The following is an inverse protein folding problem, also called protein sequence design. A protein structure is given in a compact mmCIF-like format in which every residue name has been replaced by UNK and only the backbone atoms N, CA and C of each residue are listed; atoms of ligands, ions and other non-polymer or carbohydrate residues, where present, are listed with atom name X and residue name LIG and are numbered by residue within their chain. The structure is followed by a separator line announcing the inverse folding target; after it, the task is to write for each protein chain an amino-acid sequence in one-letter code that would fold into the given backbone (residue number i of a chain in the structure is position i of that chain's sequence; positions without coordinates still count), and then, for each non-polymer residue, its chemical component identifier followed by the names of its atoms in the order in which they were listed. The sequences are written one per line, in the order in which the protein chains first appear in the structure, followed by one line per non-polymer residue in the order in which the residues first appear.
data_IF_019217750676
#
_entry.id   IF_019217750676
#
_cell.length_a   1.000
_cell.length_b   1.000
_cell.length_c   1.000
_cell.angle_alpha   90.00
_cell.angle_beta   90.00
_cell.angle_gamma   90.00
#
_symmetry.space_group_name_H-M   'P 1'
#
loop_
_entity.id
_entity.type
_entity.pdbx_description
1 polymer ?
#
# COMPACT_ATOMS: atom_id res chain seq x y z
N UNK A 1 -8.72 -1.73 -3.26
CA UNK A 1 -7.23 -2.11 -2.55
C UNK A 1 -6.35 -2.42 -3.48
N UNK A 2 -6.85 -3.16 -4.60
CA UNK A 2 -6.16 -4.09 -6.14
C UNK A 2 -5.03 -2.73 -6.50
N UNK A 3 -5.86 -1.58 -6.73
CA UNK A 3 -5.20 -0.73 -7.67
C UNK A 3 -3.69 -0.28 -7.06
N UNK A 4 -3.64 -0.07 -5.18
CA UNK A 4 -2.51 0.21 -4.84
C UNK A 4 -1.60 -0.48 -4.10
N UNK A 5 -1.86 -2.02 -4.13
CA UNK A 5 -1.41 -3.08 -3.25
C UNK A 5 -0.02 -3.08 -3.85
N UNK A 6 0.07 -3.50 -5.35
CA UNK A 6 1.69 -3.20 -5.78
C UNK A 6 2.43 -2.38 -5.02
N UNK A 7 2.00 -0.73 -5.46
CA UNK A 7 2.29 0.55 -5.24
C UNK A 7 3.15 0.89 -3.51
N UNK A 8 1.89 0.10 -2.58
CA UNK A 8 2.34 0.23 -1.16
C UNK A 8 2.77 -1.04 -0.42
N UNK A 9 1.64 -1.92 -0.17
CA UNK A 9 2.69 -3.29 0.12
C UNK A 9 3.67 -3.68 -0.61
N UNK A 10 3.63 -3.96 -1.56
CA UNK A 10 4.21 -4.94 -2.23
C UNK A 10 5.92 -4.12 -2.39
N UNK A 11 5.44 -3.08 -2.80
CA UNK A 11 6.89 -2.31 -2.65
C UNK A 11 7.06 -2.01 -1.56
N UNK A 12 6.66 -1.95 -0.43
CA UNK A 12 7.53 -1.69 0.86
C UNK A 12 8.39 -3.37 1.82
N UNK A 13 7.55 -4.21 0.89
CA UNK A 13 8.30 -5.71 1.74
C UNK A 13 9.15 -5.61 0.85
N UNK A 14 9.20 -5.22 -0.89
CA UNK A 14 10.40 -5.36 -1.19
C UNK A 14 11.45 -4.51 -1.34
N UNK A 15 11.09 -3.10 -0.72
CA UNK A 15 12.90 -2.24 0.03
C UNK A 15 13.18 -3.21 1.33
N UNK A 16 12.13 -3.55 2.23
CA UNK A 16 12.49 -4.18 3.62
C UNK A 16 13.24 -5.19 3.15
N UNK A 17 13.23 -6.12 2.12
CA UNK A 17 13.67 -7.22 1.98
C UNK A 17 15.22 -7.27 1.37
N UNK A 18 15.00 -5.83 0.50
CA UNK A 18 16.30 -5.90 -0.16
C UNK A 18 17.46 -4.83 1.29
N UNK A 19 17.19 -5.19 2.49
CA UNK A 19 18.17 -4.44 3.32
C UNK A 19 18.71 -5.50 3.77
N UNK A 20 19.91 -5.93 4.41
CA UNK A 20 20.45 -6.56 5.05
C UNK A 20 20.07 -6.76 6.97
N UNK A 21 18.70 -6.04 7.03
CA UNK A 21 18.62 -6.27 8.58
C UNK A 21 17.68 -7.29 9.13
N UNK A 22 16.56 -8.01 7.72
CA UNK A 22 15.83 -9.35 8.18
C UNK A 22 16.14 -10.47 7.95
N UNK A 23 16.48 -11.06 8.93
CA UNK A 23 16.96 -12.46 9.06
C UNK A 23 15.72 -13.73 9.44
N UNK A 24 16.26 -14.78 9.00
CA UNK A 24 14.78 -16.26 9.34
C UNK A 24 14.58 -16.25 10.62
N UNK A 25 15.67 -15.67 11.52
CA UNK A 25 15.43 -15.71 12.76
C UNK A 25 14.04 -14.92 13.46
N UNK A 26 13.60 -13.84 12.77
CA UNK A 26 12.63 -12.45 12.28
C UNK A 26 10.75 -13.19 12.34
N UNK A 27 11.24 -14.68 11.78
CA UNK A 27 10.00 -15.07 11.30
C UNK A 27 10.23 -16.59 12.89
N UNK A 28 8.63 -16.59 13.19
CA UNK A 28 7.90 -17.43 13.75
C UNK A 28 7.19 -18.50 13.26
N UNK A 29 7.99 -19.60 12.96
CA UNK A 29 7.38 -20.74 12.00
C UNK A 29 7.06 -21.77 12.89
N UNK A 30 5.72 -21.69 12.93
CA UNK A 30 4.92 -22.72 13.74
C UNK A 30 5.24 -24.17 13.34
N UNK A 31 4.63 -25.31 13.95
CA UNK A 31 4.55 -26.64 13.68
C UNK A 31 4.49 -27.30 12.21
N UNK A 32 4.40 -28.48 11.97
CA UNK A 32 3.56 -28.92 10.92
C UNK A 32 2.22 -28.64 10.36
N UNK A 33 1.56 -27.16 9.50
CA UNK A 33 0.31 -27.04 9.17
C UNK A 33 -0.03 -25.53 10.11
N UNK A 34 0.80 -25.50 10.43
CA UNK A 34 1.15 -23.77 11.29
C UNK A 34 1.67 -22.55 10.29
N UNK A 35 0.71 -21.39 10.06
CA UNK A 35 1.59 -20.21 9.56
C UNK A 35 2.70 -19.65 9.91
N UNK A 36 3.82 -18.71 9.35
CA UNK A 36 4.68 -18.40 9.17
C UNK A 36 4.18 -16.82 9.81
N UNK A 37 4.42 -16.48 10.93
CA UNK A 37 4.53 -14.86 12.05
C UNK A 37 5.92 -14.33 11.76
N UNK A 38 5.31 -12.87 11.53
CA UNK A 38 6.27 -11.86 11.43
C UNK A 38 6.86 -11.66 13.26
N UNK A 39 7.65 -11.67 13.71
CA UNK A 39 8.47 -11.16 14.93
C UNK A 39 7.98 -9.39 15.09
N UNK A 40 8.60 -9.17 16.48
CA UNK A 40 8.24 -7.93 16.58
C UNK A 40 9.14 -6.61 16.15
N UNK A 41 10.20 -6.89 16.25
CA UNK A 41 11.02 -6.14 15.34
C UNK A 41 10.75 -5.64 14.11
N UNK A 42 10.54 -6.78 13.35
CA UNK A 42 10.34 -7.15 11.28
C UNK A 42 8.69 -6.40 11.16
N UNK A 43 7.76 -6.56 12.34
CA UNK A 43 6.20 -5.90 12.33
C UNK A 43 6.71 -4.49 12.72
N UNK A 44 7.44 -4.10 13.39
CA UNK A 44 7.59 -2.30 13.79
C UNK A 44 8.34 -1.60 12.74
N UNK A 45 9.18 -2.42 11.94
CA UNK A 45 9.77 -2.25 10.97
C UNK A 45 8.92 -1.79 9.49
N UNK A 46 8.29 -2.77 9.48
CA UNK A 46 7.22 -2.72 8.95
C UNK A 46 6.18 -2.38 8.40
N UNK A 47 5.26 -1.42 9.64
CA UNK A 47 4.63 -0.87 9.85
C UNK A 47 4.98 0.76 9.88
N UNK A 48 6.28 1.15 10.09
CA UNK A 48 6.87 2.44 10.04
C UNK A 48 7.12 2.65 8.53
N UNK A 49 7.85 1.55 7.91
CA UNK A 49 7.92 2.04 6.26
C UNK A 49 6.58 1.91 5.57
N UNK A 50 5.28 1.25 6.04
CA UNK A 50 3.83 1.08 5.32
C UNK A 50 3.83 2.62 5.48
N UNK A 51 3.38 3.22 6.77
CA UNK A 51 2.93 4.20 7.28
C UNK A 51 3.54 5.61 5.96
N UNK A 52 4.90 5.64 6.33
CA UNK A 52 6.00 6.54 5.63
C UNK A 52 5.77 6.44 3.64
N UNK A 53 5.23 4.97 3.59
CA UNK A 53 5.12 4.72 2.18
C UNK A 53 3.67 5.85 1.94
N UNK A 54 2.25 5.34 2.65
CA UNK A 54 1.12 5.80 2.80
C UNK A 54 0.75 7.33 2.87
N UNK A 55 1.95 8.18 3.56
CA UNK A 55 2.69 9.52 3.78
C UNK A 55 3.09 10.17 2.50
N UNK A 56 3.68 9.27 2.23
CA UNK A 56 4.97 9.45 0.49
C UNK A 56 4.26 10.46 -0.48
N UNK A 57 4.61 11.14 -0.72
CA UNK A 57 3.66 12.02 -2.23
C UNK A 57 3.41 10.86 -3.08
N UNK A 58 2.47 11.57 -4.11
CA UNK A 58 1.86 10.66 -5.51
C UNK A 58 1.00 11.89 -5.71
N UNK A 59 1.25 11.78 -7.64
CA UNK A 59 0.70 12.52 -7.79
C UNK A 59 -0.96 11.64 -8.83
N UNK A 60 -2.03 12.10 -8.41
CA UNK A 60 -3.55 11.41 -8.81
C UNK A 60 -3.49 11.42 -10.52
N UNK A 61 -4.04 10.40 -11.29
CA UNK A 61 -3.62 10.34 -12.69
C UNK A 61 -4.87 11.55 -13.04
N UNK A 62 -5.85 11.30 -12.76
CA UNK A 62 -6.95 12.43 -12.99
C UNK A 62 -6.84 14.12 -12.55
N UNK A 63 -6.23 14.18 -11.92
CA UNK A 63 -5.10 15.77 -11.52
C UNK A 63 -5.89 15.79 -10.54
N UNK A 64 -5.77 17.55 -9.72
CA UNK A 64 -6.10 18.00 -8.69
C UNK A 64 -4.68 17.89 -7.56
N UNK A 65 -4.42 18.59 -6.70
CA UNK A 65 -3.16 18.82 -5.63
C UNK A 65 -2.79 17.72 -5.49
N UNK A 66 -1.43 17.85 -5.76
CA UNK A 66 -0.48 16.22 -5.14
C UNK A 66 -1.04 16.52 -3.57
N UNK A 67 -0.77 15.10 -3.25
CA UNK A 67 -1.59 14.57 -2.15
C UNK A 67 -0.46 12.98 -1.97
N UNK A 68 -0.72 12.47 -0.83
CA UNK A 68 -0.08 11.31 -0.42
C UNK A 68 -1.48 10.12 -0.87
N UNK A 69 -0.79 8.79 -0.99
CA UNK A 69 -1.41 7.71 -0.59
C UNK A 69 -2.82 7.31 -0.61
N UNK A 70 -2.53 8.24 0.82
CA UNK A 70 -3.94 7.76 1.37
C UNK A 70 -5.48 8.67 0.56
N UNK A 71 -4.75 10.53 0.58
CA UNK A 71 -5.28 10.97 -0.34
C UNK A 71 -5.87 10.35 -1.91
N UNK A 72 -4.86 10.11 -2.41
CA UNK A 72 -5.35 9.30 -3.69
C UNK A 72 -6.55 8.22 -3.74
N UNK A 73 -6.29 7.16 -2.64
CA UNK A 73 -7.03 6.24 -2.47
C UNK A 73 -8.54 7.01 -1.84
N UNK A 74 -9.03 8.02 -1.38
CA UNK A 74 -9.80 8.71 -1.03
C UNK A 74 -10.71 9.50 -2.20
N UNK A 75 -9.52 9.66 -3.01
CA UNK A 75 -10.04 10.43 -4.15
C UNK A 75 -10.89 9.04 -5.31
N UNK A 76 -10.05 7.98 -5.33
CA UNK A 76 -10.37 6.75 -6.01
C UNK A 76 -11.82 6.49 -5.39
N UNK A 77 -12.69 6.75 -4.52
CA UNK A 77 -13.50 6.43 -3.60
C UNK A 77 -14.31 7.56 -3.99
N UNK A 78 -13.99 8.56 -4.16
CA UNK A 78 -14.88 9.97 -4.97
C UNK A 78 -15.29 9.32 -5.89
N UNK A 79 -14.06 9.34 -6.51
CA UNK A 79 -14.56 8.39 -8.47
C UNK A 79 -15.59 7.81 -8.54
N UNK A 80 -15.34 6.89 -7.96
CA UNK A 80 -16.49 5.66 -7.76
C UNK A 80 -17.64 6.22 -7.04
N UNK A 81 -17.96 7.20 -6.13
CA UNK A 81 -19.29 7.91 -6.02
C UNK A 81 -19.93 8.15 -6.75
N UNK A 82 -19.27 9.21 -7.82
CA UNK A 82 -19.57 9.94 -8.90
C UNK A 82 -20.12 9.24 -9.79
N UNK A 83 -18.97 7.97 -10.44
CA UNK A 83 -19.99 6.77 -11.82
C UNK A 83 -20.76 6.61 -10.98
N UNK A 84 -21.25 6.15 -9.70
CA UNK A 84 -22.65 5.81 -9.13
C UNK A 84 -23.50 6.63 -9.21
N UNK A 85 -23.33 7.79 -9.12
CA UNK A 85 -24.72 8.58 -9.07
C UNK A 85 -24.49 9.46 -10.75
N UNK A 86 -23.94 8.76 -11.71
CA UNK A 86 -23.85 9.31 -13.02
C UNK A 86 -23.47 10.58 -13.04
N UNK A 87 -22.73 11.01 -12.38
CA UNK A 87 -21.58 12.26 -12.43
C UNK A 87 -20.39 11.95 -13.15
N UNK A 88 -20.24 11.18 -13.12
CA UNK A 88 -19.18 10.66 -14.42
C UNK A 88 -19.77 9.72 -15.35
N UNK A 89 -18.73 9.68 -16.67
CA UNK A 89 -19.02 8.69 -17.51
C UNK A 89 -18.83 7.24 -17.34
N UNK A 90 -17.78 6.67 -16.47
CA UNK A 90 -17.03 5.79 -15.84
C UNK A 90 -15.82 5.19 -14.70
N UNK A 91 -15.62 4.32 -14.15
CA UNK A 91 -14.53 4.68 -13.47
C UNK A 91 -13.37 4.19 -14.06
N UNK A 92 -12.26 4.68 -13.62
CA UNK A 92 -10.93 5.01 -14.30
C UNK A 92 -10.07 4.55 -13.20
N UNK A 93 -9.73 3.31 -13.37
CA UNK A 93 -8.49 3.36 -11.92
C UNK A 93 -7.73 4.31 -11.82
N UNK A 94 -6.75 4.31 -10.27
CA UNK A 94 -5.60 4.72 -10.37
C UNK A 94 -3.95 3.81 -11.25
N UNK A 95 -3.48 4.39 -11.81
CA UNK A 95 -2.04 4.37 -13.09
C UNK A 95 -1.34 5.51 -12.24
N UNK A 96 -0.48 4.59 -11.77
CA UNK A 96 0.78 5.27 -11.25
C UNK A 96 1.39 5.87 -12.41
N UNK A 97 2.29 6.51 -12.87
CA UNK A 97 3.14 7.48 -14.05
C UNK A 97 4.34 7.07 -13.60
#
# INVERSE_FOLDING_TARGET
MEEFRALTVDAVVLKLLGRDDIRDSDFVIGGAGEGCRIGLTVRKAYLAALEARLQSAVAHPLGGPDGDYRRAMRAQVAHWIQVLRGEAPGYRPFMAR
#
